data_IF_497698068980
#
_entry.id   IF_497698068980
#
_cell.length_a   1.000
_cell.length_b   1.000
_cell.length_c   1.000
_cell.angle_alpha   90.00
_cell.angle_beta   90.00
_cell.angle_gamma   90.00
#
_symmetry.space_group_name_H-M   'P 1'
#
loop_
_entity.id
_entity.type
_entity.pdbx_description
1 polymer ?
#
# COMPACT_ATOMS: atom_id res chain seq x y z
N UNK A 1 37.04 -15.51 -3.75
CA UNK A 1 36.09 -15.12 -4.65
C UNK A 1 35.06 -15.62 -3.69
N UNK A 2 34.22 -14.92 -2.86
CA UNK A 2 33.32 -15.40 -1.86
C UNK A 2 32.20 -14.95 -2.53
N UNK A 3 31.19 -16.35 -2.48
CA UNK A 3 29.61 -15.99 -3.06
C UNK A 3 28.91 -15.10 -1.99
N UNK A 4 28.67 -14.45 -1.92
CA UNK A 4 27.25 -13.81 -0.60
C UNK A 4 26.19 -14.23 -1.37
N UNK A 5 25.27 -15.12 -0.39
CA UNK A 5 23.94 -15.20 -0.82
C UNK A 5 22.70 -13.90 -0.82
N UNK A 6 21.69 -13.75 -2.48
CA UNK A 6 20.98 -12.69 -2.18
C UNK A 6 20.31 -13.10 -1.53
N UNK A 7 20.11 -12.19 -0.45
CA UNK A 7 18.69 -11.84 0.24
C UNK A 7 17.94 -11.33 -0.56
N UNK A 8 16.40 -11.58 -0.17
CA UNK A 8 15.30 -11.41 -0.71
C UNK A 8 14.64 -10.34 -0.24
N UNK A 9 14.72 -9.19 -0.66
CA UNK A 9 13.25 -8.20 0.10
C UNK A 9 12.45 -8.98 1.21
N UNK A 10 11.26 -9.92 0.75
CA UNK A 10 10.82 -10.54 1.54
C UNK A 10 11.65 -11.00 2.74
N UNK A 11 12.72 -10.87 3.06
CA UNK A 11 13.88 -11.45 4.05
C UNK A 11 13.68 -10.24 4.54
N UNK A 12 14.18 -8.72 4.28
CA UNK A 12 14.26 -7.66 4.66
C UNK A 12 13.40 -7.09 5.42
N UNK A 13 11.94 -7.62 4.60
CA UNK A 13 10.28 -7.02 5.88
C UNK A 13 10.29 -8.01 6.09
N UNK A 14 10.94 -9.27 6.55
CA UNK A 14 10.79 -10.27 7.55
C UNK A 14 11.99 -9.75 8.73
N UNK A 15 12.90 -9.24 8.55
CA UNK A 15 14.30 -9.06 9.15
C UNK A 15 13.56 -7.76 10.34
N UNK A 16 13.60 -6.79 9.33
CA UNK A 16 12.51 -5.84 9.81
C UNK A 16 11.35 -5.90 11.03
N UNK A 17 10.51 -7.31 10.87
CA UNK A 17 9.40 -7.99 11.79
C UNK A 17 10.15 -8.27 12.74
N UNK A 18 11.39 -8.77 12.54
CA UNK A 18 12.16 -9.83 13.40
C UNK A 18 13.11 -8.85 14.29
N UNK A 19 13.29 -8.14 14.14
CA UNK A 19 14.43 -7.42 14.64
C UNK A 19 13.47 -6.53 15.97
N UNK A 20 12.55 -5.84 15.51
CA UNK A 20 11.43 -5.28 16.59
C UNK A 20 10.87 -6.65 17.53
N UNK A 21 10.92 -7.77 17.25
CA UNK A 21 10.31 -8.62 18.37
C UNK A 21 11.32 -9.29 19.33
N UNK A 22 13.04 -8.38 18.99
CA UNK A 22 13.79 -8.32 20.24
C UNK A 22 14.40 -7.54 21.40
N UNK A 23 13.21 -6.54 21.20
CA UNK A 23 13.16 -4.98 22.30
C UNK A 23 12.20 -5.15 22.51
N UNK A 24 11.84 -6.36 23.66
CA UNK A 24 10.60 -6.42 24.58
C UNK A 24 10.19 -4.98 25.16
N UNK A 25 9.50 -4.09 24.71
CA UNK A 25 8.29 -3.08 25.65
C UNK A 25 6.80 -3.91 25.25
N UNK A 26 6.12 -4.41 26.23
CA UNK A 26 5.16 -4.96 26.47
C UNK A 26 4.19 -4.13 26.12
N UNK A 27 3.44 -3.90 25.34
CA UNK A 27 1.98 -3.18 24.77
C UNK A 27 1.40 -3.92 23.77
N UNK A 28 0.16 -5.09 24.37
CA UNK A 28 -0.09 -5.49 23.57
C UNK A 28 -1.50 -4.80 23.53
N UNK A 29 -1.86 -3.92 22.18
CA UNK A 29 -3.43 -3.49 21.93
C UNK A 29 -3.24 -3.99 20.36
N UNK A 30 -4.30 -4.59 20.87
CA UNK A 30 -5.11 -5.23 19.04
C UNK A 30 -4.82 -6.68 18.57
N UNK A 31 -5.44 -7.19 19.44
CA UNK A 31 -6.17 -8.78 19.02
C UNK A 31 -7.44 -8.10 18.06
N UNK A 32 -7.27 -8.32 16.52
CA UNK A 32 -8.35 -7.87 16.00
C UNK A 32 -9.15 -8.68 15.70
N UNK A 33 -10.63 -8.50 16.38
CA UNK A 33 -11.69 -9.42 16.46
C UNK A 33 -12.41 -9.34 14.99
N UNK A 34 -12.10 -10.02 13.83
CA UNK A 34 -12.64 -10.25 12.87
C UNK A 34 -14.26 -10.68 13.12
N UNK A 35 -14.79 -9.98 13.07
CA UNK A 35 -16.70 -10.66 13.38
C UNK A 35 -17.14 -11.00 12.24
N UNK A 36 -17.37 -12.26 11.93
CA UNK A 36 -17.88 -12.23 10.67
C UNK A 36 -19.62 -11.73 11.10
N UNK A 37 -20.00 -10.73 10.08
CA UNK A 37 -21.43 -10.72 9.92
C UNK A 37 -22.42 -11.72 9.65
N UNK A 38 -23.52 -11.18 10.76
CA UNK A 38 -24.82 -12.37 10.08
C UNK A 38 -24.89 -12.06 8.80
N UNK A 39 -25.51 -13.14 8.26
CA UNK A 39 -25.80 -13.37 7.04
C UNK A 39 -24.56 -13.52 5.67
N UNK A 40 -23.49 -13.29 6.05
CA UNK A 40 -22.59 -13.71 5.33
C UNK A 40 -22.69 -14.99 4.85
N UNK A 41 -22.35 -15.01 3.55
CA UNK A 41 -22.35 -16.63 2.99
C UNK A 41 -20.72 -16.68 2.76
N UNK A 42 -20.70 -18.07 3.28
CA UNK A 42 -19.45 -18.47 3.84
C UNK A 42 -19.34 -20.10 3.64
N UNK A 43 -17.84 -20.55 3.11
CA UNK A 43 -17.63 -21.96 2.73
C UNK A 43 -16.55 -22.57 3.92
N UNK A 44 -17.01 -23.62 4.37
CA UNK A 44 -16.61 -24.43 5.64
C UNK A 44 -15.33 -25.04 5.34
N UNK A 45 -14.05 -24.85 5.58
CA UNK A 45 -13.00 -25.40 5.20
C UNK A 45 -12.28 -26.33 6.60
N UNK A 46 -11.35 -26.93 6.63
CA UNK A 46 -9.81 -27.23 7.69
C UNK A 46 -10.16 -27.83 8.66
N UNK A 47 -11.69 -28.54 8.95
CA UNK A 47 -12.17 -29.18 10.20
C UNK A 47 -11.84 -30.71 9.74
N UNK A 48 -11.09 -31.13 10.89
CA UNK A 48 -10.03 -32.30 11.11
C UNK A 48 -11.77 -33.74 11.92
N UNK A 49 -11.78 -33.05 12.43
CA UNK A 49 -13.22 -34.10 13.33
C UNK A 49 -14.62 -33.92 12.54
N UNK A 50 -14.83 -33.08 11.74
CA UNK A 50 -16.02 -33.03 10.59
C UNK A 50 -15.52 -32.83 9.54
N UNK A 51 -14.83 -33.66 8.62
CA UNK A 51 -14.11 -33.20 7.16
C UNK A 51 -15.43 -33.47 5.75
N UNK A 52 -16.48 -34.26 6.76
CA UNK A 52 -17.50 -34.44 5.88
C UNK A 52 -18.48 -33.06 5.58
N UNK A 53 -18.11 -31.82 6.06
CA UNK A 53 -18.56 -30.62 5.88
C UNK A 53 -17.30 -29.98 5.14
N UNK A 54 -16.41 -29.90 4.97
CA UNK A 54 -15.31 -28.94 4.32
C UNK A 54 -16.38 -29.07 2.78
N UNK A 55 -16.01 -27.91 2.28
CA UNK A 55 -16.64 -27.30 0.77
C UNK A 55 -18.22 -27.32 0.80
N UNK A 56 -18.64 -27.40 1.91
CA UNK A 56 -19.99 -26.85 2.03
C UNK A 56 -20.61 -25.77 2.21
N UNK A 57 -21.35 -24.64 1.80
CA UNK A 57 -21.88 -23.97 1.76
C UNK A 57 -23.00 -23.29 2.81
N UNK A 58 -22.84 -21.93 3.61
CA UNK A 58 -23.56 -21.89 4.66
C UNK A 58 -23.57 -20.57 4.64
N UNK A 59 -24.71 -20.19 5.76
CA UNK A 59 -24.97 -18.70 5.88
C UNK A 59 -24.50 -18.45 7.49
N UNK A 60 -24.23 -17.60 8.07
CA UNK A 60 -23.40 -17.23 9.10
C UNK A 60 -25.44 -17.18 10.11
N UNK A 61 -25.31 -17.41 10.70
CA UNK A 61 -26.86 -16.88 11.44
C UNK A 61 -27.29 -16.70 13.00
N UNK A 62 -25.67 -16.65 13.81
CA UNK A 62 -25.59 -16.49 15.31
C UNK A 62 -24.16 -16.12 14.98
N UNK A 63 -24.04 -14.61 15.85
CA UNK A 63 -22.79 -13.69 16.12
C UNK A 63 -22.11 -14.66 17.51
N UNK A 64 -20.69 -14.80 17.82
CA UNK A 64 -20.02 -15.47 18.67
C UNK A 64 -20.89 -15.20 20.73
N UNK A 65 -21.02 -15.79 20.83
CA UNK A 65 -21.60 -15.34 22.52
C UNK A 65 -20.35 -14.99 23.21
N UNK A 66 -19.88 -14.41 24.06
CA UNK A 66 -18.90 -13.49 24.87
C UNK A 66 -18.82 -14.93 25.87
N UNK A 67 -17.85 -15.45 26.02
CA UNK A 67 -17.31 -17.13 26.82
C UNK A 67 -16.75 -18.04 26.09
N UNK A 68 -16.85 -18.44 24.98
CA UNK A 68 -17.22 -19.88 24.76
C UNK A 68 -16.36 -19.56 23.18
N UNK A 69 -14.78 -19.44 23.17
CA UNK A 69 -13.98 -19.29 21.76
C UNK A 69 -14.14 -18.87 20.55
N UNK A 70 -14.64 -18.31 20.06
CA UNK A 70 -14.73 -17.55 18.75
C UNK A 70 -15.58 -18.51 17.93
N UNK A 71 -16.38 -19.19 18.02
CA UNK A 71 -16.98 -19.95 17.37
C UNK A 71 -18.41 -19.24 16.46
N UNK A 72 -18.86 -19.49 15.74
CA UNK A 72 -19.91 -18.61 14.56
C UNK A 72 -20.50 -19.94 14.64
N UNK A 73 -22.18 -19.73 14.21
CA UNK A 73 -23.02 -20.45 13.95
C UNK A 73 -23.38 -20.58 12.36
N UNK A 74 -23.11 -21.24 12.08
CA UNK A 74 -23.24 -21.89 10.45
C UNK A 74 -24.57 -22.31 9.70
N UNK A 75 -25.06 -21.83 9.25
CA UNK A 75 -26.64 -22.49 8.92
C UNK A 75 -26.64 -22.92 7.27
N UNK A 76 -26.22 -24.29 7.63
CA UNK A 76 -25.59 -24.98 5.96
C UNK A 76 -26.73 -25.19 4.62
N UNK A 77 -26.74 -25.21 3.56
CA UNK A 77 -27.72 -24.96 2.44
C UNK A 77 -28.24 -26.26 2.09
N UNK A 78 -27.67 -27.40 2.11
CA UNK A 78 -27.98 -29.08 2.25
C UNK A 78 -28.95 -29.69 3.28
N UNK A 79 -29.40 -28.60 4.39
CA UNK A 79 -30.61 -28.94 5.76
C UNK A 79 -29.89 -29.36 6.42
N UNK A 80 -28.60 -29.22 6.59
CA UNK A 80 -27.66 -30.48 7.56
C UNK A 80 -28.15 -29.77 8.99
N UNK A 81 -28.66 -28.59 8.93
CA UNK A 81 -28.85 -28.33 10.17
C UNK A 81 -27.44 -26.85 10.52
N UNK A 82 -27.40 -26.20 12.19
CA UNK A 82 -26.43 -25.50 12.06
C UNK A 82 -25.70 -25.92 12.63
N UNK A 83 -23.73 -25.50 11.89
CA UNK A 83 -22.58 -25.40 12.45
C UNK A 83 -22.29 -24.73 13.62
N UNK A 84 -21.44 -24.74 14.65
CA UNK A 84 -20.69 -24.18 15.10
C UNK A 84 -19.51 -24.07 14.77
N UNK A 85 -18.53 -23.27 14.15
CA UNK A 85 -17.24 -23.39 13.38
C UNK A 85 -16.42 -21.91 13.49
N UNK A 86 -15.07 -22.62 13.79
CA UNK A 86 -14.15 -21.59 14.47
C UNK A 86 -14.20 -20.36 13.41
N UNK A 87 -14.00 -19.09 13.60
CA UNK A 87 -13.51 -18.18 11.69
C UNK A 87 -12.73 -18.55 11.11
N UNK A 88 -11.32 -19.17 11.70
CA UNK A 88 -10.38 -19.66 10.90
C UNK A 88 -10.17 -20.59 9.75
N UNK A 89 -11.94 -21.52 10.17
CA UNK A 89 -12.34 -22.67 9.12
C UNK A 89 -13.31 -22.29 8.73
N UNK A 90 -13.85 -20.85 7.60
CA UNK A 90 -14.54 -20.07 7.52
C UNK A 90 -13.70 -19.49 6.39
N UNK A 91 -14.72 -19.55 4.67
CA UNK A 91 -13.92 -18.99 3.74
C UNK A 91 -15.36 -17.80 3.17
N UNK A 92 -15.23 -16.20 3.50
CA UNK A 92 -16.26 -15.77 2.72
C UNK A 92 -16.37 -15.84 1.16
N UNK A 93 -18.20 -16.12 0.54
CA UNK A 93 -18.16 -15.98 -0.50
C UNK A 93 -18.27 -14.78 -1.19
N UNK A 94 -18.01 -13.69 -1.63
CA UNK A 94 -18.27 -12.71 -2.47
C UNK A 94 -19.02 -12.97 -3.11
N UNK A 95 -20.62 -12.86 -3.40
CA UNK A 95 -21.63 -13.34 -4.31
C UNK A 95 -21.50 -12.59 -5.28
N UNK A 96 -20.60 -12.68 -6.56
CA UNK A 96 -20.60 -11.58 -8.01
C UNK A 96 -21.95 -11.24 -7.94
N UNK A 97 -22.69 -9.90 -8.20
CA UNK A 97 -23.80 -9.31 -8.91
C UNK A 97 -24.63 -10.12 -9.99
N UNK A 98 -25.20 -11.02 -9.70
CA UNK A 98 -25.82 -11.97 -10.73
C UNK A 98 -26.92 -10.77 -11.46
N UNK A 99 -26.41 -10.07 -12.53
CA UNK A 99 -27.34 -9.26 -13.51
C UNK A 99 -28.04 -9.88 -13.96
N UNK A 100 -29.68 -9.27 -13.76
CA UNK A 100 -31.20 -10.01 -13.97
C UNK A 100 -31.03 -9.49 -15.61
N UNK A 101 -30.97 -10.31 -16.32
CA UNK A 101 -31.65 -10.15 -18.06
C UNK A 101 -32.72 -10.42 -17.99
N UNK A 102 -33.39 -8.84 -17.99
CA UNK A 102 -34.60 -8.87 -19.10
C UNK A 102 -34.65 -9.44 -20.30
N UNK A 103 -35.57 -10.54 -20.48
CA UNK A 103 -36.05 -10.92 -22.06
C UNK A 103 -36.97 -9.79 -22.57
N UNK A 104 -35.64 -9.54 -23.99
CA UNK A 104 -36.68 -8.97 -24.98
C UNK A 104 -36.17 -9.94 -26.39
N UNK A 105 -37.42 -10.07 -27.36
CA UNK A 105 -37.13 -10.92 -28.66
C UNK A 105 -36.39 -9.86 -29.43
N UNK A 106 -35.74 -10.28 -30.46
CA UNK A 106 -34.96 -10.16 -31.69
C UNK A 106 -35.21 -9.37 -32.72
N UNK A 107 -34.82 -8.58 -33.54
CA UNK A 107 -34.42 -7.96 -34.68
C UNK A 107 -33.18 -7.71 -35.32
N UNK A 108 -32.56 -8.35 -36.23
CA UNK A 108 -31.59 -7.85 -37.30
C UNK A 108 -30.23 -7.50 -37.00
N UNK A 109 -29.00 -8.25 -37.21
CA UNK A 109 -28.24 -8.55 -38.18
C UNK A 109 -27.26 -7.06 -37.81
N UNK A 110 -26.07 -7.33 -37.49
CA UNK A 110 -24.96 -6.42 -37.57
C UNK A 110 -23.47 -7.24 -36.96
N UNK A 111 -22.58 -7.40 -37.69
CA UNK A 111 -21.51 -8.35 -37.91
C UNK A 111 -20.78 -7.97 -36.57
N UNK A 112 -20.36 -8.96 -35.89
CA UNK A 112 -19.74 -10.15 -34.61
C UNK A 112 -18.52 -9.02 -34.79
N UNK A 113 -18.86 -8.19 -33.87
CA UNK A 113 -17.00 -7.81 -33.58
C UNK A 113 -17.12 -8.37 -31.52
N UNK A 114 -16.04 -9.26 -31.46
CA UNK A 114 -15.98 -9.74 -29.69
C UNK A 114 -15.64 -8.64 -28.91
N UNK A 115 -16.10 -8.62 -27.89
CA UNK A 115 -16.21 -7.43 -27.02
C UNK A 115 -14.61 -7.99 -26.31
N UNK A 116 -13.59 -6.63 -26.82
CA UNK A 116 -12.32 -6.77 -26.37
C UNK A 116 -12.52 -6.48 -24.95
N UNK A 117 -11.88 -7.49 -24.18
CA UNK A 117 -12.09 -7.65 -22.91
C UNK A 117 -10.56 -7.52 -22.49
N UNK A 118 -10.03 -5.81 -22.75
CA UNK A 118 -8.92 -5.20 -22.85
C UNK A 118 -8.55 -5.18 -21.18
N UNK A 119 -7.29 -5.87 -21.43
CA UNK A 119 -6.51 -6.20 -19.83
C UNK A 119 -6.24 -4.82 -20.03
N UNK A 120 -6.61 -4.67 -18.31
CA UNK A 120 -6.49 -3.24 -17.70
C UNK A 120 -5.31 -2.43 -17.80
N UNK A 121 -5.46 -1.19 -18.92
CA UNK A 121 -3.97 -0.61 -19.11
C UNK A 121 -3.43 -0.06 -17.82
N UNK A 122 -2.02 -0.79 -17.80
CA UNK A 122 -1.25 -0.90 -16.69
C UNK A 122 0.12 -1.00 -16.89
N UNK A 123 0.70 0.22 -16.51
CA UNK A 123 2.55 -0.06 -16.51
C UNK A 123 2.87 1.76 -16.05
N UNK A 124 2.95 1.96 -15.24
CA UNK A 124 4.68 1.89 -14.19
C UNK A 124 5.03 0.66 -13.46
N UNK A 125 5.64 0.35 -14.34
CA UNK A 125 6.41 -1.24 -13.54
C UNK A 125 8.10 -0.59 -14.36
N UNK A 126 8.95 -0.29 -13.03
CA UNK A 126 10.25 -0.43 -13.27
C UNK A 126 11.04 -1.25 -11.97
N UNK A 127 11.35 -2.40 -11.77
CA UNK A 127 11.48 -3.24 -10.81
C UNK A 127 13.17 -3.71 -11.50
N UNK A 128 14.15 -3.04 -10.76
CA UNK A 128 15.87 -3.28 -11.47
C UNK A 128 16.34 -4.43 -10.20
N UNK A 129 15.11 -5.00 -9.54
CA UNK A 129 15.44 -5.68 -8.43
C UNK A 129 15.27 -5.10 -7.33
N UNK A 130 14.26 -4.32 -6.88
CA UNK A 130 13.65 -3.39 -5.73
C UNK A 130 15.01 -2.78 -5.77
N UNK A 131 15.27 -1.77 -6.82
CA UNK A 131 16.67 -1.35 -6.74
C UNK A 131 17.87 -1.41 -6.09
N UNK A 132 17.96 -2.91 -6.43
CA UNK A 132 19.02 -3.47 -5.97
C UNK A 132 19.19 -3.05 -4.04
N UNK A 133 18.15 -3.56 -3.54
CA UNK A 133 17.69 -3.60 -1.90
C UNK A 133 18.20 -2.10 -1.49
N UNK A 134 17.93 -1.22 -2.36
CA UNK A 134 17.09 0.22 -1.55
C UNK A 134 17.77 1.32 -2.07
N UNK A 135 18.75 1.39 -2.25
CA UNK A 135 19.85 3.01 -2.68
C UNK A 135 21.43 2.54 -3.60
N UNK A 136 22.00 1.19 -3.62
CA UNK A 136 22.73 1.17 -4.32
C UNK A 136 22.54 1.02 -6.28
N UNK A 137 21.41 1.42 -6.44
CA UNK A 137 20.71 1.31 -7.64
C UNK A 137 21.56 2.33 -8.87
N UNK A 138 22.06 1.79 -10.05
CA UNK A 138 23.09 2.89 -10.95
C UNK A 138 21.96 3.72 -11.60
N UNK A 139 20.72 4.10 -11.42
CA UNK A 139 20.09 4.71 -11.92
C UNK A 139 19.90 6.17 -11.39
N UNK A 140 20.72 7.10 -11.35
CA UNK A 140 20.36 8.09 -10.51
C UNK A 140 18.43 9.31 -10.55
N UNK A 141 17.71 8.41 -11.97
CA UNK A 141 16.88 9.22 -12.38
C UNK A 141 15.58 8.18 -11.30
N UNK A 142 15.78 7.91 -10.55
CA UNK A 142 14.75 6.83 -9.70
C UNK A 142 14.75 7.58 -7.94
N UNK A 143 13.92 8.64 -7.99
CA UNK A 143 13.78 9.26 -7.04
C UNK A 143 12.47 8.58 -5.62
N UNK A 144 11.23 8.49 -6.11
CA UNK A 144 10.45 7.87 -5.41
C UNK A 144 10.17 6.61 -5.27
N UNK A 145 9.68 5.32 -4.10
CA UNK A 145 9.20 4.22 -4.67
C UNK A 145 7.50 4.40 -3.42
N UNK A 146 6.93 3.33 -4.03
CA UNK A 146 5.35 3.56 -3.62
C UNK A 146 5.53 2.30 -3.62
N UNK A 147 4.28 1.42 -2.82
CA UNK A 147 4.33 0.15 -2.90
C UNK A 147 2.73 0.00 -3.22
N UNK A 148 1.99 -0.79 -4.16
CA UNK A 148 0.85 -0.81 -4.50
C UNK A 148 -0.15 -1.93 -4.12
N UNK A 149 -0.79 -1.73 -3.15
CA UNK A 149 -1.63 -2.92 -2.41
C UNK A 149 -2.40 -3.68 -3.13
N UNK A 150 -2.95 -3.33 -4.43
CA UNK A 150 -4.02 -4.25 -4.99
C UNK A 150 -3.28 -5.68 -5.35
N UNK A 151 -1.81 -5.30 -5.87
CA UNK A 151 -1.21 -6.30 -6.53
C UNK A 151 0.35 -6.24 -6.31
N UNK A 152 0.37 -6.35 -4.58
CA UNK A 152 1.38 -6.87 -3.91
C UNK A 152 3.09 -5.61 -4.83
N UNK A 153 3.42 -4.75 -5.42
CA UNK A 153 4.36 -4.20 -5.98
C UNK A 153 4.95 -3.16 -5.86
N UNK A 154 6.21 -2.65 -6.11
CA UNK A 154 6.49 -1.37 -6.02
C UNK A 154 6.80 -0.77 -7.11
N UNK A 155 6.28 0.39 -7.08
CA UNK A 155 6.39 1.05 -8.87
C UNK A 155 7.28 2.51 -7.41
N UNK A 156 8.37 2.91 -9.34
CA UNK A 156 9.47 3.48 -9.00
C UNK A 156 9.17 4.87 -9.94
N UNK A 157 9.26 6.18 -9.38
CA UNK A 157 9.12 7.41 -10.32
C UNK A 157 10.37 7.83 -10.57
N UNK A 158 10.76 8.64 -11.32
CA UNK A 158 11.61 9.85 -11.28
C UNK A 158 10.74 11.13 -11.08
N UNK A 159 11.86 12.58 -10.87
CA UNK A 159 11.37 13.77 -10.43
C UNK A 159 9.70 14.09 -11.07
N UNK A 160 9.85 13.89 -12.30
CA UNK A 160 8.53 14.56 -13.10
C UNK A 160 7.17 13.36 -12.92
N UNK A 161 7.43 11.79 -12.96
CA UNK A 161 6.80 10.79 -12.64
C UNK A 161 5.89 11.01 -11.61
N UNK A 162 7.35 11.06 -10.07
CA UNK A 162 6.19 11.49 -8.49
C UNK A 162 5.69 12.95 -8.77
N UNK A 163 5.74 14.09 -9.41
CA UNK A 163 5.05 15.23 -9.46
C UNK A 163 3.83 15.00 -10.05
N UNK A 164 3.90 14.45 -11.21
CA UNK A 164 2.54 14.19 -12.29
C UNK A 164 1.54 13.48 -11.17
N UNK A 165 2.86 11.93 -10.86
CA UNK A 165 1.32 11.38 -9.34
C UNK A 165 1.22 11.99 -8.44
N UNK A 166 1.76 12.61 -7.72
CA UNK A 166 1.28 13.36 -6.75
C UNK A 166 0.09 14.18 -6.88
N UNK A 167 0.18 15.00 -8.04
CA UNK A 167 -1.07 15.97 -8.46
C UNK A 167 -2.15 15.42 -8.43
N UNK A 168 -1.86 13.78 -9.27
CA UNK A 168 -3.22 12.68 -9.15
C UNK A 168 -4.27 12.69 -7.93
N UNK A 169 -3.29 12.16 -6.98
CA UNK A 169 -3.64 11.95 -5.53
C UNK A 169 -4.86 12.95 -5.05
N UNK A 170 -3.74 14.36 -5.19
CA UNK A 170 -4.55 15.54 -4.74
C UNK A 170 -5.56 15.64 -5.65
N UNK A 171 -6.17 15.54 -6.81
CA UNK A 171 -7.50 15.47 -6.95
C UNK A 171 -8.20 14.08 -6.82
N UNK A 172 -8.07 13.09 -6.39
CA UNK A 172 -8.74 12.38 -5.63
C UNK A 172 -8.78 12.33 -3.97
N UNK A 173 -8.70 13.66 -3.67
CA UNK A 173 -8.41 13.82 -2.27
C UNK A 173 -7.58 13.39 -1.04
N UNK A 174 -6.62 12.55 -1.48
CA UNK A 174 -5.39 12.65 -1.13
C UNK A 174 -4.68 13.60 -0.41
N UNK A 175 -3.84 13.89 0.16
CA UNK A 175 -3.36 15.27 0.95
C UNK A 175 -2.02 14.77 1.98
N UNK A 176 -1.04 15.71 1.58
CA UNK A 176 0.13 15.27 2.13
C UNK A 176 -0.41 15.87 3.56
N UNK A 177 0.03 14.71 4.23
CA UNK A 177 -0.14 14.68 6.12
C UNK A 177 0.80 13.84 6.93
N UNK A 178 1.89 13.66 6.37
CA UNK A 178 2.92 13.35 7.24
C UNK A 178 4.24 13.40 6.41
N UNK A 179 5.37 13.97 6.90
CA UNK A 179 6.78 13.81 6.50
C UNK A 179 7.38 13.77 7.15
N UNK A 180 8.83 12.81 6.93
CA UNK A 180 9.24 12.03 8.37
C UNK A 180 10.57 11.63 7.64
N UNK A 181 11.92 12.40 7.84
CA UNK A 181 13.35 11.79 7.48
C UNK A 181 13.41 10.13 8.02
N UNK A 182 13.98 9.57 6.73
CA UNK A 182 14.27 7.98 7.58
C UNK A 182 16.10 8.06 6.26
N UNK A 183 16.76 6.91 7.03
CA UNK A 183 18.17 6.58 6.45
C UNK A 183 17.75 5.11 6.59
N UNK A 184 17.99 4.78 4.77
CA UNK A 184 17.83 3.67 4.79
C UNK A 184 19.25 3.50 4.26
N UNK A 185 20.00 1.87 4.79
CA UNK A 185 21.74 2.37 4.11
C UNK A 185 22.02 3.48 4.47
N UNK A 186 22.63 3.59 3.17
CA UNK A 186 23.66 4.64 3.16
C UNK A 186 23.04 6.05 2.88
N UNK A 187 21.69 6.41 2.43
CA UNK A 187 20.94 6.96 2.17
C UNK A 187 19.83 7.84 2.78
N UNK A 188 19.66 9.06 2.45
CA UNK A 188 18.25 9.66 3.09
C UNK A 188 17.24 9.65 2.40
N UNK A 189 16.43 9.54 2.94
CA UNK A 189 15.01 9.73 2.64
C UNK A 189 13.88 10.51 3.79
N UNK A 190 12.92 10.82 2.49
CA UNK A 190 11.40 11.15 3.09
C UNK A 190 10.62 10.03 3.08
N UNK A 191 9.99 9.61 3.97
CA UNK A 191 8.59 9.16 4.33
C UNK A 191 7.65 10.30 4.50
N UNK A 192 7.07 10.48 3.00
CA UNK A 192 6.07 11.42 2.78
C UNK A 192 4.18 10.77 2.90
N UNK A 193 3.77 10.29 3.90
CA UNK A 193 2.59 9.76 4.17
C UNK A 193 1.27 10.87 3.10
N UNK A 194 0.33 10.04 2.75
CA UNK A 194 -0.49 11.01 1.89
C UNK A 194 -1.58 10.05 2.95
N UNK A 195 -3.05 11.31 3.14
CA UNK A 195 -4.45 10.87 3.41
C UNK A 195 -5.51 11.46 2.92
N UNK A 196 -6.67 10.91 2.71
CA UNK A 196 -8.09 11.00 2.29
C UNK A 196 -8.65 11.95 3.68
N UNK A 197 -9.50 12.65 3.19
CA UNK A 197 -10.04 13.26 3.96
C UNK A 197 -11.01 12.85 4.87
N UNK A 198 -11.85 11.94 4.22
CA UNK A 198 -12.54 11.18 4.69
C UNK A 198 -11.74 9.78 5.80
N UNK A 199 -12.07 9.37 6.67
CA UNK A 199 -11.22 8.54 7.51
C UNK A 199 -11.16 6.78 7.34
N UNK A 200 -12.82 6.38 6.72
CA UNK A 200 -13.00 5.34 6.22
C UNK A 200 -12.23 4.67 4.84
N UNK A 201 -11.69 5.40 4.11
CA UNK A 201 -11.05 5.16 2.97
C UNK A 201 -9.19 5.20 2.70
N UNK A 202 -9.12 5.67 4.53
CA UNK A 202 -7.52 5.74 5.01
C UNK A 202 -7.71 3.80 5.54
N UNK A 203 -6.78 3.25 5.11
CA UNK A 203 -6.27 2.06 5.01
C UNK A 203 -4.87 1.90 6.06
N UNK A 204 -4.64 0.60 6.82
CA UNK A 204 -2.93 1.14 7.21
C UNK A 204 -1.71 0.47 6.47
N UNK A 205 -1.33 1.83 6.48
CA UNK A 205 -0.10 1.63 5.60
C UNK A 205 0.84 0.83 5.73
N UNK A 206 1.31 -0.52 5.32
CA UNK A 206 2.37 -1.24 5.43
C UNK A 206 3.77 -0.84 5.21
N UNK A 207 3.93 0.35 4.61
CA UNK A 207 5.33 0.49 3.94
C UNK A 207 5.73 1.89 4.95
N UNK A 208 4.68 2.63 5.88
CA UNK A 208 5.05 3.38 6.90
C UNK A 208 5.42 2.20 8.12
N UNK A 209 4.69 1.53 8.42
CA UNK A 209 4.84 0.38 9.77
C UNK A 209 6.34 0.08 9.56
N UNK A 210 6.41 -0.70 8.14
CA UNK A 210 7.84 -1.03 7.76
C UNK A 210 9.28 0.39 8.17
N UNK A 211 8.82 1.42 8.04
CA UNK A 211 9.61 2.51 8.61
C UNK A 211 9.38 2.85 9.62
N UNK A 212 9.22 2.04 10.96
CA UNK A 212 8.56 2.13 12.35
C UNK A 212 7.87 3.49 12.34
N UNK A 213 6.90 3.16 11.48
CA UNK A 213 5.85 4.47 11.60
C UNK A 213 4.32 3.90 11.51
N UNK A 214 3.26 4.17 12.88
CA UNK A 214 1.97 3.77 12.28
C UNK A 214 1.48 4.94 12.07
N UNK A 215 0.73 4.70 10.13
CA UNK A 215 0.11 5.40 9.47
C UNK A 215 -1.39 5.17 8.85
N UNK A 216 -2.32 5.55 8.76
CA UNK A 216 -3.43 5.23 8.16
C UNK A 216 -3.26 5.84 6.42
N UNK A 217 -3.34 5.41 5.41
CA UNK A 217 -2.98 6.15 4.17
C UNK A 217 -2.44 5.53 3.19
N UNK A 218 -2.03 6.20 2.16
CA UNK A 218 -0.79 5.99 1.48
C UNK A 218 0.63 6.63 2.14
N UNK A 219 1.48 5.59 2.00
CA UNK A 219 2.81 6.25 1.54
C UNK A 219 4.08 5.83 1.19
N UNK A 220 4.74 7.05 0.28
CA UNK A 220 5.95 6.98 -0.69
C UNK A 220 7.35 7.30 0.03
N UNK A 221 8.12 6.28 -0.18
CA UNK A 221 9.37 6.90 0.00
C UNK A 221 10.06 7.83 -1.12
N UNK A 222 10.97 8.83 -0.70
CA UNK A 222 11.38 9.75 -1.66
C UNK A 222 12.53 10.36 -1.30
N UNK A 223 13.52 9.87 -2.12
CA UNK A 223 15.28 9.99 -1.93
C UNK A 223 15.48 11.35 -1.82
N UNK A 224 16.38 11.76 -1.22
CA UNK A 224 16.79 13.56 -0.93
C UNK A 224 17.68 13.86 -1.95
N UNK A 225 17.70 13.83 -3.02
CA UNK A 225 18.63 14.42 -4.19
C UNK A 225 17.63 15.37 -4.73
N UNK A 226 19.15 16.35 -5.53
CA UNK A 226 17.99 17.11 -6.68
C UNK A 226 17.53 16.61 -7.65
N UNK A 227 16.17 17.08 -7.56
CA UNK A 227 15.14 16.37 -8.92
C UNK A 227 15.21 16.90 -9.82
N UNK A 228 16.12 17.71 -10.61
CA UNK A 228 16.99 18.34 -11.60
C UNK A 228 18.18 17.49 -11.96
N UNK A 229 19.33 17.47 -11.17
CA UNK A 229 20.60 16.91 -11.62
C UNK A 229 20.68 15.93 -10.93
N UNK A 230 19.86 15.12 -9.64
CA UNK A 230 20.16 13.85 -8.99
C UNK A 230 20.99 13.92 -8.53
N UNK A 231 22.27 15.01 -8.49
CA UNK A 231 23.34 14.91 -6.86
C UNK A 231 22.68 14.95 -5.70
N UNK A 232 23.31 13.65 -4.89
CA UNK A 232 23.17 14.05 -3.39
C UNK A 232 23.15 15.30 -2.78
N UNK A 233 22.45 15.50 -1.97
CA UNK A 233 22.20 17.02 -1.37
C UNK A 233 23.16 17.49 0.36
N UNK A 234 23.64 17.98 0.42
CA UNK A 234 24.18 18.29 2.06
C UNK A 234 22.96 18.51 2.49
N UNK A 235 22.87 18.23 4.17
CA UNK A 235 21.86 18.80 4.79
C UNK A 235 20.21 19.12 4.09
N UNK A 236 19.63 20.75 4.73
CA UNK A 236 18.33 21.03 4.56
C UNK A 236 18.49 21.47 3.07
N UNK A 237 18.55 20.89 1.89
CA UNK A 237 18.64 21.40 0.20
C UNK A 237 16.63 20.72 0.18
N UNK A 238 15.94 21.23 1.62
CA UNK A 238 14.60 20.84 0.81
C UNK A 238 13.91 22.20 0.29
N UNK A 239 12.87 21.97 -0.32
CA UNK A 239 12.25 22.90 -0.60
C UNK A 239 11.18 23.08 0.54
N UNK A 240 11.36 24.80 0.84
CA UNK A 240 11.12 25.32 2.14
C UNK A 240 9.41 25.42 1.99
N UNK A 241 9.11 25.56 1.36
CA UNK A 241 7.60 25.26 1.00
C UNK A 241 6.44 23.93 0.96
N UNK A 242 7.63 23.16 0.89
CA UNK A 242 6.27 21.68 1.22
C UNK A 242 7.16 20.57 1.95
N UNK A 243 8.55 20.57 1.67
CA UNK A 243 9.33 19.80 2.30
C UNK A 243 9.46 18.26 1.73
N UNK A 244 9.14 17.95 0.42
CA UNK A 244 8.50 16.41 0.12
C UNK A 244 9.47 16.59 -1.13
N UNK A 245 10.60 17.48 -1.27
CA UNK A 245 11.14 17.72 -2.34
C UNK A 245 12.46 18.73 -2.72
N UNK A 246 13.75 18.05 -3.14
CA UNK A 246 14.87 18.74 -2.42
C UNK A 246 15.74 19.41 -4.16
N UNK A 247 16.06 20.35 -4.32
CA UNK A 247 17.04 20.93 -5.15
C UNK A 247 18.25 21.73 -4.71
N UNK A 248 19.48 21.90 -5.44
CA UNK A 248 20.65 22.00 -5.27
C UNK A 248 20.39 23.39 -6.06
N UNK A 249 21.32 24.46 -5.15
CA UNK A 249 21.92 25.77 -5.10
C UNK A 249 22.83 25.97 -6.04
N UNK A 250 23.00 25.25 -7.29
CA UNK A 250 23.58 25.45 -8.76
C UNK A 250 23.13 25.88 -9.45
N UNK A 251 23.21 27.07 -10.34
CA UNK A 251 22.49 27.81 -10.69
C UNK A 251 22.67 27.34 -12.38
N UNK A 252 22.81 26.16 -12.38
CA UNK A 252 21.75 24.71 -13.62
C UNK A 252 20.89 24.42 -13.12
N UNK A 253 20.44 24.26 -12.33
CA UNK A 253 19.38 23.66 -11.61
C UNK A 253 18.30 24.80 -11.26
N UNK A 254 18.92 25.69 -10.59
CA UNK A 254 18.15 26.92 -10.54
C UNK A 254 17.03 27.45 -11.69
N UNK A 255 18.17 27.95 -12.51
CA UNK A 255 17.78 28.98 -13.91
C UNK A 255 17.28 28.23 -15.31
N UNK A 256 17.12 26.87 -15.10
CA UNK A 256 16.55 26.05 -16.11
C UNK A 256 15.20 26.20 -15.55
N UNK A 257 14.38 26.88 -16.17
CA UNK A 257 12.84 26.05 -16.47
C UNK A 257 12.78 25.01 -16.68
N UNK A 258 13.30 24.23 -15.86
CA UNK A 258 13.43 22.68 -15.91
C UNK A 258 11.69 22.45 -15.98
N UNK A 259 10.98 22.06 -16.61
CA UNK A 259 9.66 21.61 -16.21
C UNK A 259 9.62 20.61 -15.54
N UNK A 260 10.58 19.71 -14.70
CA UNK A 260 10.75 19.67 -13.17
C UNK A 260 10.23 20.72 -12.22
N UNK A 261 10.98 21.86 -12.04
CA UNK A 261 10.67 22.91 -11.17
C UNK A 261 9.43 23.45 -11.16
N UNK A 262 8.81 23.55 -12.63
CA UNK A 262 7.60 23.73 -13.08
C UNK A 262 6.18 23.12 -12.47
N UNK A 263 6.46 22.05 -12.82
CA UNK A 263 5.27 20.95 -12.33
C UNK A 263 5.49 20.82 -10.59
N UNK A 264 6.48 20.81 -10.13
CA UNK A 264 6.88 20.79 -9.06
C UNK A 264 6.47 22.48 -8.11
N UNK A 265 6.58 22.99 -8.73
CA UNK A 265 5.41 24.85 -7.83
C UNK A 265 3.94 24.63 -7.70
N UNK A 266 3.35 23.86 -9.15
CA UNK A 266 2.33 23.51 -9.23
C UNK A 266 1.40 22.72 -8.10
N UNK A 267 2.88 21.41 -7.79
CA UNK A 267 2.26 20.73 -6.76
C UNK A 267 2.98 21.29 -5.06
N UNK A 268 3.76 21.76 -5.16
CA UNK A 268 4.12 22.77 -3.78
C UNK A 268 3.36 23.57 -3.49
N UNK A 269 2.41 23.96 -4.15
CA UNK A 269 1.24 25.05 -4.03
C UNK A 269 -0.19 24.64 -3.33
N UNK A 270 -0.05 23.31 -3.82
CA UNK A 270 -1.56 22.12 -2.85
C UNK A 270 -0.81 21.69 -1.83
N UNK A 271 0.34 22.16 -1.25
CA UNK A 271 0.67 21.40 -0.08
C UNK A 271 0.78 22.61 1.04
N UNK A 272 -0.71 22.34 1.82
CA UNK A 272 -0.48 22.98 2.74
C UNK A 272 0.46 22.94 4.16
N UNK A 273 1.27 23.42 4.66
CA UNK A 273 2.18 22.56 5.38
C UNK A 273 1.83 22.83 6.91
N UNK A 274 1.01 23.65 7.24
CA UNK A 274 0.33 24.37 8.39
C UNK A 274 -0.62 22.91 8.99
N UNK A 275 -0.92 21.61 7.80
CA UNK A 275 -2.24 20.47 7.80
C UNK A 275 -0.83 19.15 7.97
N UNK A 276 0.40 19.46 7.76
CA UNK A 276 1.55 18.55 7.53
C UNK A 276 2.27 18.62 8.97
N UNK A 277 1.87 16.83 9.52
CA UNK A 277 3.18 16.34 10.83
C UNK A 277 4.39 16.22 10.20
N UNK A 278 5.52 17.22 10.35
CA UNK A 278 6.96 17.55 10.11
C UNK A 278 7.53 17.14 11.55
N UNK A 279 7.99 15.15 10.96
CA UNK A 279 8.79 14.91 12.07
C UNK A 279 10.27 15.50 11.55
N UNK A 280 11.26 15.12 13.14
CA UNK A 280 12.60 16.13 12.66
C UNK A 280 13.54 15.23 12.72
N UNK A 281 13.19 14.18 13.74
CA UNK A 281 14.26 13.06 14.02
C UNK A 281 13.79 11.97 12.68
N UNK A 282 15.67 11.41 12.91
CA UNK A 282 16.12 10.63 11.32
C UNK A 282 16.36 9.55 11.97
N UNK A 283 15.34 8.51 11.85
CA UNK A 283 15.39 6.96 12.01
C UNK A 283 15.91 6.15 11.22
N UNK A 284 16.77 5.34 11.79
CA UNK A 284 17.60 4.51 10.57
C UNK A 284 17.06 3.16 10.37
N UNK A 285 16.82 2.94 9.33
CA UNK A 285 16.04 1.46 8.92
C UNK A 285 16.80 0.09 9.00
N UNK A 286 17.99 0.35 8.41
CA UNK A 286 19.25 -0.56 8.02
C UNK A 286 20.43 -0.09 8.44
N UNK A 287 21.35 -1.15 9.33
CA UNK A 287 22.70 -0.44 9.84
C UNK A 287 23.47 -1.35 8.92
#
# INVERSE_FOLDING_TARGET
>A
MDFFPSISLHLVLICLNTEQNRKGHNCNPNHVSSTMRRGTKVRVKGLVKAAKHNGKIGIVTKATAPGEGQRVGVKLQDGSGVLAVKIENLEEIKSSPRTTATVSKPKSASASTPASTLPKERTLKRDNALLREVDGSPDPNVLALYYHFADRAFDCFNASEYNVQMLRYYEKGLSVRLICPRMIGGNEYFLVGLQHAQHDKNSLCEVAFNCGRSFTGISMLVKKRCFVCHKPLPGNSQCPSCLCACFCTDSSCINRNSTIRSDHERLCKKIDLTKVVVEKESLQLLQ
#
